data_IF_669034845873
#
_entry.id   IF_669034845873
#
_cell.length_a   1.000
_cell.length_b   1.000
_cell.length_c   1.000
_cell.angle_alpha   90.00
_cell.angle_beta   90.00
_cell.angle_gamma   90.00
#
_symmetry.space_group_name_H-M   'P 1'
#
loop_
_entity.id
_entity.type
_entity.pdbx_description
1 polymer ?
#
# COMPACT_ATOMS: atom_id res chain seq x y z
N UNK A 1 -8.01 -10.76 -4.45
CA UNK A 1 -7.10 -12.05 -3.82
C UNK A 1 -8.10 -13.06 -4.44
N UNK A 2 -7.35 -14.19 -5.24
CA UNK A 2 -8.03 -15.22 -5.97
C UNK A 2 -8.91 -16.63 -4.60
N UNK A 3 -8.53 -16.79 -3.44
CA UNK A 3 -8.98 -17.37 -2.41
C UNK A 3 -10.28 -17.57 -2.71
N UNK A 4 -11.20 -16.60 -2.55
CA UNK A 4 -12.74 -16.45 -2.26
C UNK A 4 -13.33 -17.28 -3.61
N UNK A 5 -12.87 -16.13 -4.91
CA UNK A 5 -13.36 -17.25 -6.18
C UNK A 5 -13.32 -18.84 -6.24
N UNK A 6 -11.84 -19.30 -6.02
CA UNK A 6 -11.67 -20.13 -5.81
C UNK A 6 -12.75 -20.85 -4.67
N UNK A 7 -12.66 -21.17 -3.54
CA UNK A 7 -13.25 -21.26 -2.75
C UNK A 7 -14.65 -21.73 -2.90
N UNK A 8 -15.30 -20.21 -3.67
CA UNK A 8 -16.88 -20.39 -4.59
C UNK A 8 -16.86 -21.22 -5.09
N UNK A 9 -16.58 -21.45 -6.18
CA UNK A 9 -16.48 -22.36 -7.06
C UNK A 9 -16.04 -23.84 -6.77
N UNK A 10 -15.29 -24.12 -5.76
CA UNK A 10 -15.60 -25.39 -5.12
C UNK A 10 -16.74 -25.70 -4.30
N UNK A 11 -17.27 -24.66 -3.64
CA UNK A 11 -18.80 -25.10 -2.70
C UNK A 11 -19.61 -25.13 -3.82
N UNK A 12 -19.73 -24.04 -4.83
CA UNK A 12 -21.28 -24.49 -5.74
C UNK A 12 -21.17 -25.18 -7.19
N UNK A 13 -19.56 -25.28 -7.23
CA UNK A 13 -19.43 -27.01 -7.46
C UNK A 13 -19.69 -28.37 -7.58
N UNK A 14 -19.60 -28.63 -5.87
CA UNK A 14 -19.87 -29.74 -5.10
C UNK A 14 -21.47 -29.34 -4.52
N UNK A 15 -21.74 -28.10 -4.58
CA UNK A 15 -23.28 -28.77 -4.87
C UNK A 15 -24.04 -28.88 -6.07
N UNK A 16 -23.21 -28.29 -7.02
CA UNK A 16 -24.29 -28.48 -8.38
C UNK A 16 -23.92 -30.45 -8.67
N UNK A 17 -22.90 -30.83 -8.26
CA UNK A 17 -22.74 -31.94 -8.38
C UNK A 17 -23.29 -32.82 -7.82
N UNK A 18 -23.37 -32.82 -6.53
CA UNK A 18 -24.35 -33.42 -5.62
C UNK A 18 -25.97 -33.37 -5.35
N UNK A 19 -26.15 -32.30 -5.91
CA UNK A 19 -27.85 -32.00 -6.39
C UNK A 19 -28.70 -32.09 -4.75
N UNK A 20 -28.00 -31.78 -4.12
CA UNK A 20 -28.24 -31.80 -2.63
C UNK A 20 -29.06 -30.33 -1.83
N UNK A 21 -29.15 -29.03 -3.28
CA UNK A 21 -29.56 -28.05 -2.77
C UNK A 21 -28.38 -27.36 -2.18
N UNK A 22 -28.04 -26.44 -0.98
CA UNK A 22 -27.32 -25.65 -0.56
C UNK A 22 -26.61 -26.34 0.73
N UNK A 23 -26.05 -27.22 0.73
CA UNK A 23 -26.01 -28.18 1.74
C UNK A 23 -24.98 -27.33 3.12
N UNK A 24 -24.94 -27.54 4.01
CA UNK A 24 -24.10 -26.74 5.04
C UNK A 24 -22.90 -27.12 4.81
N UNK A 25 -22.07 -25.73 4.68
CA UNK A 25 -20.36 -26.09 4.38
C UNK A 25 -19.49 -25.41 5.62
N UNK A 26 -19.28 -25.71 6.43
CA UNK A 26 -17.98 -25.13 7.51
C UNK A 26 -16.47 -25.69 7.02
N UNK A 27 -15.81 -24.68 7.46
CA UNK A 27 -14.41 -24.43 7.45
C UNK A 27 -14.09 -23.77 8.49
N UNK A 28 -11.78 -23.39 8.42
CA UNK A 28 -11.27 -23.54 9.19
C UNK A 28 -10.46 -22.27 8.99
N UNK A 29 -10.14 -21.26 9.11
CA UNK A 29 -9.32 -19.48 8.90
C UNK A 29 -7.90 -20.52 9.00
N UNK A 30 -7.28 -20.13 8.15
CA UNK A 30 -5.69 -20.68 8.02
C UNK A 30 -5.05 -20.08 9.36
N UNK A 31 -4.66 -21.03 10.28
CA UNK A 31 -3.74 -20.46 11.45
C UNK A 31 -2.91 -19.15 11.27
N UNK A 32 -2.19 -18.36 12.35
CA UNK A 32 -0.86 -17.59 12.48
C UNK A 32 0.34 -18.26 12.34
N UNK A 33 1.21 -18.12 11.52
CA UNK A 33 2.39 -18.42 11.13
C UNK A 33 3.38 -17.63 10.68
N UNK A 34 4.26 -17.97 11.01
CA UNK A 34 5.95 -16.90 10.87
C UNK A 34 6.36 -17.67 9.51
N UNK A 35 6.04 -17.31 8.12
CA UNK A 35 6.42 -17.82 6.47
C UNK A 35 8.12 -17.73 6.34
N UNK A 36 8.90 -16.85 7.76
CA UNK A 36 9.86 -16.79 6.81
C UNK A 36 10.12 -14.64 6.42
N UNK A 37 10.72 -14.54 5.18
CA UNK A 37 10.96 -12.63 5.26
C UNK A 37 9.53 -12.43 4.18
N UNK A 38 8.28 -12.81 4.13
CA UNK A 38 7.56 -12.75 3.17
C UNK A 38 6.79 -11.67 3.85
N UNK A 39 5.97 -10.36 3.18
CA UNK A 39 5.13 -9.53 4.19
C UNK A 39 4.25 -10.33 4.84
N UNK A 40 4.75 -9.23 5.97
CA UNK A 40 3.59 -9.68 7.31
C UNK A 40 2.09 -9.72 7.07
N UNK A 41 1.84 -8.64 6.28
CA UNK A 41 0.53 -8.55 6.36
C UNK A 41 -0.34 -10.06 5.43
N UNK A 42 0.67 -10.44 4.93
CA UNK A 42 0.23 -11.33 3.93
C UNK A 42 -1.11 -12.77 4.41
N UNK A 43 -0.79 -12.87 5.79
CA UNK A 43 -2.40 -13.77 5.83
C UNK A 43 -3.33 -12.96 6.46
N UNK A 44 -3.27 -11.61 7.00
CA UNK A 44 -4.57 -10.34 7.52
C UNK A 44 -5.06 -10.53 5.68
N UNK A 45 -4.60 -10.76 4.60
CA UNK A 45 -5.51 -10.07 3.24
C UNK A 45 -6.16 -11.68 3.25
N UNK A 46 -5.37 -12.91 3.83
CA UNK A 46 -6.17 -14.00 3.04
C UNK A 46 -6.92 -14.46 4.47
N UNK A 47 -7.46 -14.45 5.29
CA UNK A 47 -8.33 -13.88 6.18
C UNK A 47 -9.16 -13.44 6.09
N UNK A 48 -9.28 -12.42 5.33
CA UNK A 48 -10.26 -11.53 4.98
C UNK A 48 -11.27 -12.14 3.58
N UNK A 49 -10.33 -12.96 3.05
CA UNK A 49 -10.76 -13.38 1.82
C UNK A 49 -11.69 -15.22 1.95
N UNK A 50 -10.78 -15.33 3.43
CA UNK A 50 -11.93 -16.76 3.93
C UNK A 50 -12.57 -16.05 4.39
N UNK A 51 -12.82 -15.41 5.34
CA UNK A 51 -14.28 -14.82 6.08
C UNK A 51 -15.18 -13.86 4.83
N UNK A 52 -14.61 -13.35 3.75
CA UNK A 52 -15.75 -13.20 2.93
C UNK A 52 -16.19 -14.47 2.28
N UNK A 53 -15.54 -15.74 2.53
CA UNK A 53 -16.70 -17.07 2.02
C UNK A 53 -18.18 -17.00 2.67
N UNK A 54 -18.24 -16.16 4.14
CA UNK A 54 -19.35 -16.58 4.58
C UNK A 54 -20.47 -15.84 4.16
N UNK A 55 -20.13 -15.02 3.00
CA UNK A 55 -21.20 -14.15 2.20
C UNK A 55 -22.48 -15.24 1.06
N UNK A 56 -21.73 -16.57 0.97
CA UNK A 56 -22.23 -17.67 0.22
C UNK A 56 -23.23 -18.74 1.44
N UNK A 57 -23.94 -19.04 1.14
CA UNK A 57 -25.60 -19.42 1.63
C UNK A 57 -25.00 -20.81 2.51
N UNK A 58 -25.52 -20.65 4.06
CA UNK A 58 -25.30 -22.19 4.61
C UNK A 58 -23.81 -22.43 4.82
N UNK A 59 -23.03 -21.12 4.70
CA UNK A 59 -21.57 -21.43 4.86
C UNK A 59 -21.26 -20.62 6.76
N UNK A 60 -20.23 -21.30 7.46
CA UNK A 60 -19.65 -20.86 8.49
C UNK A 60 -18.02 -21.15 8.86
N UNK A 61 -17.72 -20.22 9.46
CA UNK A 61 -15.73 -20.51 9.28
C UNK A 61 -15.74 -20.25 10.99
N UNK A 62 -14.75 -21.01 11.73
CA UNK A 62 -13.53 -20.78 12.51
C UNK A 62 -12.87 -20.12 12.69
N UNK A 63 -12.87 -18.87 13.44
CA UNK A 63 -11.73 -18.32 13.61
C UNK A 63 -10.67 -18.99 14.69
N UNK A 64 -9.43 -19.14 14.36
CA UNK A 64 -8.85 -20.29 15.15
C UNK A 64 -6.89 -19.08 15.28
N UNK A 65 -7.06 -17.78 15.30
CA UNK A 65 -5.56 -17.15 15.91
C UNK A 65 -5.36 -17.05 17.30
N UNK A 66 -6.21 -17.86 18.02
CA UNK A 66 -5.70 -17.44 19.28
C UNK A 66 -5.64 -19.01 20.03
N UNK A 67 -5.34 -20.16 19.17
CA UNK A 67 -5.39 -21.40 19.21
C UNK A 67 -4.19 -21.80 18.68
N UNK A 68 -3.16 -21.07 18.14
CA UNK A 68 -1.82 -21.35 17.00
C UNK A 68 -0.94 -21.76 17.49
N UNK A 69 0.45 -22.09 16.83
CA UNK A 69 1.72 -22.78 17.35
C UNK A 69 2.54 -21.72 16.43
N UNK A 70 3.00 -20.54 16.40
CA UNK A 70 3.81 -19.95 15.42
C UNK A 70 5.24 -20.64 15.14
N UNK A 71 5.51 -21.44 15.15
CA UNK A 71 6.94 -22.25 15.10
C UNK A 71 6.14 -23.81 14.25
N UNK A 72 4.81 -24.08 14.27
CA UNK A 72 4.46 -25.20 13.85
C UNK A 72 3.45 -25.18 13.32
N UNK A 73 3.50 -25.00 11.41
CA UNK A 73 3.06 -24.81 10.67
C UNK A 73 1.39 -25.36 10.69
N UNK A 74 1.68 -26.89 11.29
CA UNK A 74 0.24 -28.01 11.97
C UNK A 74 -0.12 -27.68 13.56
N UNK A 75 -0.52 -26.98 13.85
CA UNK A 75 -1.15 -26.69 15.31
C UNK A 75 -1.58 -27.62 15.82
N UNK A 76 -1.35 -28.04 17.20
CA UNK A 76 -1.78 -29.38 17.77
C UNK A 76 -3.28 -30.04 18.53
N UNK A 77 -3.37 -28.52 18.43
CA UNK A 77 -5.02 -27.94 19.29
C UNK A 77 -6.29 -28.23 18.60
N UNK A 78 -5.93 -29.71 17.79
CA UNK A 78 -7.51 -30.13 16.54
C UNK A 78 -9.10 -30.04 17.39
N UNK A 79 -9.18 -30.36 19.12
CA UNK A 79 -9.85 -30.93 19.96
C UNK A 79 -10.93 -29.49 19.87
N UNK A 80 -10.14 -28.36 20.11
CA UNK A 80 -10.82 -27.24 20.01
C UNK A 80 -11.39 -26.71 18.61
N UNK A 81 -10.76 -27.11 17.42
CA UNK A 81 -11.16 -26.42 16.17
C UNK A 81 -12.01 -27.30 15.83
N UNK A 82 -12.45 -28.67 16.38
CA UNK A 82 -13.57 -29.60 16.16
C UNK A 82 -14.40 -29.00 16.98
N UNK A 83 -14.95 -28.90 18.32
CA UNK A 83 -15.58 -28.60 18.99
C UNK A 83 -16.71 -27.26 18.64
N UNK A 84 -15.29 -26.19 18.01
CA UNK A 84 -15.92 -25.00 17.34
C UNK A 84 -16.81 -25.58 16.43
N UNK A 85 -16.03 -26.03 14.96
CA UNK A 85 -16.83 -26.86 14.06
C UNK A 85 -18.41 -27.07 14.52
N UNK A 86 -18.32 -28.17 15.26
CA UNK A 86 -19.72 -28.78 16.01
C UNK A 86 -20.62 -27.87 16.78
N UNK A 87 -20.42 -26.59 16.97
CA UNK A 87 -21.23 -26.10 17.40
C UNK A 87 -21.74 -24.90 16.21
N UNK A 88 -21.41 -24.68 15.01
CA UNK A 88 -21.36 -23.90 14.15
C UNK A 88 -22.74 -25.25 13.83
N UNK A 89 -22.49 -26.25 13.75
CA UNK A 89 -23.27 -27.24 13.05
C UNK A 89 -24.65 -27.33 13.85
N UNK A 90 -24.15 -27.64 15.38
CA UNK A 90 -25.49 -27.72 16.39
C UNK A 90 -26.49 -26.16 15.95
N UNK A 91 -25.55 -25.18 16.13
CA UNK A 91 -26.99 -24.00 16.03
C UNK A 91 -27.13 -24.13 14.85
N UNK A 92 -27.07 -24.09 13.68
CA UNK A 92 -27.95 -23.72 12.54
C UNK A 92 -28.19 -24.88 11.71
N UNK A 93 -27.92 -26.50 12.20
CA UNK A 93 -28.36 -27.46 11.06
C UNK A 93 -29.22 -28.56 12.19
N UNK A 94 -28.85 -28.17 14.04
CA UNK A 94 -29.63 -28.88 14.37
C UNK A 94 -30.20 -28.45 15.38
N UNK A 95 -30.89 -27.21 15.60
CA UNK A 95 -32.11 -26.53 16.29
C UNK A 95 -31.66 -25.70 17.53
N UNK A 96 -30.25 -25.94 17.57
CA UNK A 96 -30.01 -25.41 19.11
C UNK A 96 -29.45 -24.25 18.89
N UNK A 97 -30.23 -22.95 18.23
CA UNK A 97 -30.75 -21.64 18.24
C UNK A 97 -30.13 -20.95 19.47
N UNK A 98 -30.06 -21.05 20.49
CA UNK A 98 -29.39 -20.61 21.55
C UNK A 98 -27.94 -20.19 21.69
N UNK A 99 -27.35 -21.49 21.18
CA UNK A 99 -25.69 -21.54 20.84
C UNK A 99 -25.47 -20.27 20.55
N UNK A 100 -24.24 -19.92 21.05
CA UNK A 100 -23.53 -18.27 20.44
C UNK A 100 -21.99 -18.96 20.32
N UNK A 101 -22.20 -19.39 18.56
CA UNK A 101 -21.27 -20.28 18.02
C UNK A 101 -20.44 -19.60 16.82
N UNK A 102 -21.27 -18.34 16.94
CA UNK A 102 -20.41 -17.50 15.98
C UNK A 102 -19.09 -16.62 16.47
N UNK A 103 -18.04 -16.75 16.21
CA UNK A 103 -17.18 -15.64 16.72
C UNK A 103 -17.49 -14.02 16.32
N UNK A 104 -17.19 -13.22 17.28
CA UNK A 104 -17.74 -12.31 16.82
C UNK A 104 -17.01 -11.16 15.53
N UNK A 105 -17.48 -10.43 15.07
CA UNK A 105 -17.64 -9.90 13.82
C UNK A 105 -17.69 -8.19 13.40
N UNK A 106 -16.62 -7.55 13.21
CA UNK A 106 -16.76 -5.99 12.47
C UNK A 106 -18.26 -6.02 12.02
N UNK A 107 -19.06 -4.90 12.53
CA UNK A 107 -20.36 -4.46 12.14
C UNK A 107 -20.38 -2.88 11.63
N UNK A 108 -19.72 -2.03 12.65
CA UNK A 108 -19.81 -0.83 12.03
C UNK A 108 -18.50 0.04 12.70
N UNK A 109 -17.98 1.19 11.85
CA UNK A 109 -16.82 2.28 12.15
C UNK A 109 -17.79 3.59 12.14
N UNK A 110 -17.21 4.31 13.52
CA UNK A 110 -17.43 5.06 13.75
C UNK A 110 -16.72 6.01 14.26
N UNK A 111 -16.29 7.61 13.46
CA UNK A 111 -15.80 8.67 14.30
C UNK A 111 -16.48 9.20 15.58
N UNK A 112 -15.64 9.56 16.97
CA UNK A 112 -16.21 10.33 17.59
C UNK A 112 -14.37 11.33 18.02
N UNK A 113 -15.42 12.63 18.02
CA UNK A 113 -13.88 13.43 18.23
C UNK A 113 -12.71 13.12 17.46
N UNK A 114 -11.74 12.47 18.69
CA UNK A 114 -10.35 12.02 18.02
C UNK A 114 -10.08 10.32 17.95
N UNK A 115 -11.53 9.58 18.09
CA UNK A 115 -11.24 8.54 18.31
C UNK A 115 -12.38 7.58 17.41
N UNK A 116 -11.90 6.57 17.10
CA UNK A 116 -12.71 5.44 16.09
C UNK A 116 -13.28 4.51 17.12
N UNK A 117 -14.90 4.53 17.33
CA UNK A 117 -15.13 3.28 18.13
C UNK A 117 -15.82 1.98 17.05
N UNK A 118 -15.18 1.24 16.86
CA UNK A 118 -15.13 -0.04 16.24
C UNK A 118 -16.07 -1.16 16.83
N UNK A 119 -17.72 -1.53 16.61
CA UNK A 119 -18.72 -2.05 17.04
C UNK A 119 -18.48 -3.20 16.14
N UNK A 120 -18.69 -4.85 17.27
CA UNK A 120 -18.94 -6.08 16.84
C UNK A 120 -20.01 -6.49 16.93
N UNK A 121 -20.67 -7.21 16.04
CA UNK A 121 -21.57 -7.88 16.02
C UNK A 121 -21.37 -9.38 16.86
N UNK A 122 -22.26 -10.57 17.27
CA UNK A 122 -21.99 -11.78 17.51
C UNK A 122 -21.27 -12.11 18.55
N UNK A 123 -21.20 -10.80 19.60
CA UNK A 123 -20.26 -11.09 20.95
C UNK A 123 -20.60 -11.75 22.01
N UNK A 124 -21.72 -12.45 21.91
CA UNK A 124 -22.12 -13.49 22.98
C UNK A 124 -22.77 -12.18 24.51
N UNK A 125 -22.89 -11.19 24.23
CA UNK A 125 -23.25 -10.69 25.47
C UNK A 125 -21.94 -9.68 25.92
N UNK A 126 -21.27 -9.56 25.05
CA UNK A 126 -20.02 -8.03 25.25
C UNK A 126 -18.67 -8.73 24.84
N UNK A 127 -17.76 -8.30 24.45
CA UNK A 127 -16.41 -8.15 24.40
C UNK A 127 -15.81 -8.60 25.61
N UNK A 128 -14.59 -9.43 24.88
CA UNK A 128 -13.83 -9.43 26.53
C UNK A 128 -12.40 -9.43 26.16
N UNK A 129 -11.48 -10.27 27.35
CA UNK A 129 -9.83 -10.40 26.93
C UNK A 129 -9.85 -11.74 27.45
N UNK A 130 -8.90 -12.50 26.41
CA UNK A 130 -8.66 -13.79 27.16
C UNK A 130 -8.03 -13.82 28.40
N UNK A 131 -7.00 -12.34 28.43
CA UNK A 131 -5.64 -12.59 29.90
C UNK A 131 -6.38 -11.26 30.75
N UNK A 132 -7.70 -11.09 30.42
CA UNK A 132 -7.86 -10.10 31.59
C UNK A 132 -6.82 -8.66 30.99
N UNK A 133 -6.02 -8.70 30.27
CA UNK A 133 -5.38 -7.86 29.83
C UNK A 133 -6.36 -6.12 28.73
N UNK A 134 -5.54 -5.28 28.04
CA UNK A 134 -6.17 -4.58 27.41
C UNK A 134 -6.11 -5.29 25.96
N UNK A 135 -7.41 -5.13 24.88
CA UNK A 135 -7.00 -5.22 23.61
C UNK A 135 -6.08 -4.92 22.55
N UNK A 136 -5.58 -5.89 22.05
CA UNK A 136 -4.10 -6.15 21.30
C UNK A 136 -4.44 -6.30 20.01
N UNK A 137 -3.25 -5.91 19.05
CA UNK A 137 -3.18 -5.83 17.83
C UNK A 137 -4.24 -4.87 16.79
N UNK A 138 -4.36 -3.71 17.32
CA UNK A 138 -5.55 -3.07 16.97
C UNK A 138 -4.15 -1.75 16.50
N UNK A 139 -4.28 -1.26 15.34
CA UNK A 139 -3.80 -0.21 14.58
C UNK A 139 -4.79 0.60 14.06
N UNK A 140 -4.41 1.89 14.22
CA UNK A 140 -5.52 3.59 13.51
C UNK A 140 -4.03 3.79 12.24
N UNK A 141 -4.94 4.89 11.79
CA UNK A 141 -4.17 5.52 10.55
C UNK A 141 -5.43 7.14 10.04
N UNK A 142 -4.76 8.08 10.38
CA UNK A 142 -5.05 9.33 9.56
C UNK A 142 -4.28 10.48 9.21
N UNK A 143 -4.73 11.56 8.51
CA UNK A 143 -3.81 12.46 8.00
C UNK A 143 -2.59 12.59 8.78
N UNK A 144 -1.51 13.00 8.30
CA UNK A 144 0.04 13.18 9.37
C UNK A 144 0.51 11.66 10.08
N UNK A 145 -0.24 10.40 9.60
CA UNK A 145 -0.22 9.50 10.46
C UNK A 145 1.03 8.60 8.77
N UNK A 146 2.41 8.45 9.19
CA UNK A 146 2.84 7.78 8.21
C UNK A 146 2.68 6.46 7.79
N UNK A 147 2.38 5.66 8.92
CA UNK A 147 1.78 4.35 8.56
C UNK A 147 0.92 4.28 9.60
N UNK A 148 -0.34 3.17 9.64
CA UNK A 148 -0.94 2.43 10.63
C UNK A 148 0.09 2.29 11.70
N UNK A 149 -0.41 2.96 12.84
CA UNK A 149 0.43 3.08 14.05
C UNK A 149 -0.21 2.14 15.53
N UNK A 150 0.21 1.58 16.19
CA UNK A 150 -0.38 1.07 17.15
C UNK A 150 -1.45 1.61 18.12
N UNK A 151 -2.76 1.05 18.39
CA UNK A 151 -3.84 1.96 18.95
C UNK A 151 -4.13 1.26 20.31
N UNK A 152 -4.17 2.20 21.26
CA UNK A 152 -4.80 2.33 22.76
C UNK A 152 -6.08 1.46 22.56
N UNK A 153 -7.13 0.26 22.87
CA UNK A 153 -7.71 -0.33 22.91
C UNK A 153 -8.75 -0.52 24.40
N UNK A 154 -9.84 0.04 24.12
CA UNK A 154 -10.92 -0.25 25.47
C UNK A 154 -11.99 -0.31 25.21
N UNK A 155 -12.72 -1.74 25.77
CA UNK A 155 -13.68 -2.34 25.73
C UNK A 155 -14.87 -1.41 26.18
N UNK A 156 -15.94 -1.63 25.35
CA UNK A 156 -17.13 -1.08 26.41
C UNK A 156 -18.55 -1.52 26.09
N UNK A 157 -19.09 -2.63 25.55
CA UNK A 157 -19.80 -3.72 26.02
C UNK A 157 -19.84 -4.18 24.59
N UNK A 158 -20.38 -4.27 23.53
CA UNK A 158 -20.25 -4.57 22.18
C UNK A 158 -19.26 -3.94 20.81
N UNK A 159 -18.51 -2.27 21.99
CA UNK A 159 -17.58 -1.74 21.17
C UNK A 159 -16.18 -1.72 21.87
N UNK A 160 -15.20 -1.70 20.94
CA UNK A 160 -13.74 -1.14 21.10
C UNK A 160 -13.29 0.16 20.38
N UNK A 161 -12.89 1.19 21.48
CA UNK A 161 -12.45 2.88 21.67
C UNK A 161 -11.53 2.53 21.40
N UNK A 162 -10.84 3.13 19.87
CA UNK A 162 -9.98 2.91 19.76
C UNK A 162 -9.14 4.60 19.59
N UNK A 163 -7.61 5.11 19.87
CA UNK A 163 -7.09 6.38 19.77
C UNK A 163 -5.08 5.75 19.82
N UNK A 164 -4.83 6.79 19.15
CA UNK A 164 -3.34 6.65 18.93
C UNK A 164 -2.34 7.76 19.16
N UNK A 165 -1.50 7.61 20.07
CA UNK A 165 0.12 8.99 19.74
C UNK A 165 0.15 9.15 18.64
N UNK A 166 0.18 10.73 18.29
CA UNK A 166 0.11 10.82 16.37
C UNK A 166 -0.66 10.67 15.61
N UNK A 167 -2.11 9.92 15.92
CA UNK A 167 -3.01 10.07 15.33
C UNK A 167 -4.21 11.28 15.44
N UNK A 168 -4.32 12.26 15.27
CA UNK A 168 -5.29 13.13 15.54
C UNK A 168 -6.84 13.43 15.28
N UNK A 169 -6.75 13.02 13.97
CA UNK A 169 -7.87 12.65 13.01
C UNK A 169 -7.95 11.05 12.39
N UNK A 170 -8.25 9.79 12.98
CA UNK A 170 -7.81 8.82 12.81
C UNK A 170 -9.17 8.39 11.71
N UNK A 171 -8.84 7.92 10.76
CA UNK A 171 -9.88 7.76 9.72
C UNK A 171 -9.71 5.92 9.25
N UNK A 172 -9.07 5.61 9.58
CA UNK A 172 -9.31 3.75 9.42
C UNK A 172 -8.20 2.98 10.16
N UNK A 173 -8.83 1.79 10.40
CA UNK A 173 -8.51 0.69 11.77
C UNK A 173 -8.30 -0.81 10.85
N UNK A 174 -7.06 -1.05 11.43
CA UNK A 174 -7.14 -2.84 11.28
C UNK A 174 -7.14 -3.37 12.29
N UNK A 175 -7.00 -4.72 12.98
CA UNK A 175 -6.82 -5.68 13.75
C UNK A 175 -6.34 -6.79 13.48
N UNK A 176 -5.50 -7.62 13.89
CA UNK A 176 -4.91 -8.78 13.57
C UNK A 176 -3.75 -8.62 12.35
N UNK A 177 -3.59 -7.57 12.28
CA UNK A 177 -2.69 -7.22 10.58
C UNK A 177 -1.71 -7.90 10.59
N UNK A 178 -1.26 -8.95 11.20
CA UNK A 178 0.32 -9.70 11.22
C UNK A 178 0.29 -10.87 10.97
N UNK A 179 1.20 -11.57 10.39
CA UNK A 179 0.53 -12.98 9.68
C UNK A 179 1.21 -14.20 11.54
N UNK A 180 1.57 -13.68 12.10
CA UNK A 180 1.85 -13.84 13.33
C UNK A 180 1.02 -13.60 14.77
N UNK A 181 -0.09 -12.44 14.35
CA UNK A 181 -1.13 -12.17 14.96
C UNK A 181 -1.55 -13.48 16.40
N UNK A 182 -1.24 -13.50 17.33
CA UNK A 182 -2.53 -13.97 18.46
C UNK A 182 -3.61 -12.75 19.64
N UNK A 183 -3.67 -12.06 18.78
CA UNK A 183 -4.66 -11.58 19.44
C UNK A 183 -5.84 -11.91 20.78
N UNK A 184 -5.71 -11.23 21.68
CA UNK A 184 -6.62 -11.69 23.07
C UNK A 184 -7.74 -11.48 23.31
N UNK A 185 -8.51 -10.36 21.97
CA UNK A 185 -10.21 -10.04 22.18
C UNK A 185 -10.79 -11.12 21.66
N UNK A 186 -11.80 -11.32 22.50
CA UNK A 186 -12.70 -12.29 22.55
C UNK A 186 -13.81 -12.12 22.88
N UNK A 187 -15.13 -12.69 22.07
CA UNK A 187 -16.60 -12.52 22.96
C UNK A 187 -16.81 -13.01 24.03
N UNK A 188 -18.09 -12.47 24.79
CA UNK A 188 -18.89 -13.24 26.23
C UNK A 188 -18.11 -14.81 26.28
N UNK A 189 -18.38 -15.80 24.57
CA UNK A 189 -18.25 -17.09 24.70
C UNK A 189 -16.83 -17.12 24.91
N UNK A 190 -15.74 -16.86 25.01
CA UNK A 190 -14.61 -16.46 24.94
C UNK A 190 -13.89 -16.78 23.56
N UNK A 191 -15.16 -17.14 22.25
CA UNK A 191 -14.63 -16.94 20.79
C UNK A 191 -13.64 -15.70 20.24
N UNK A 192 -12.35 -16.47 19.74
CA UNK A 192 -11.58 -15.38 18.79
C UNK A 192 -12.33 -14.33 18.12
N UNK A 193 -12.06 -12.58 17.75
CA UNK A 193 -12.53 -12.03 16.67
C UNK A 193 -11.05 -12.31 15.66
N UNK A 194 -11.71 -12.54 14.49
CA UNK A 194 -10.95 -12.62 13.36
C UNK A 194 -10.29 -11.48 12.86
N UNK A 195 -9.68 -11.45 11.88
CA UNK A 195 -8.68 -9.96 11.44
C UNK A 195 -9.99 -9.23 10.59
N UNK A 196 -9.83 -7.79 10.70
CA UNK A 196 -10.70 -6.85 10.32
C UNK A 196 -10.00 -5.36 9.90
N UNK A 197 -10.46 -4.91 8.88
CA UNK A 197 -10.44 -3.48 8.78
C UNK A 197 -11.64 -3.03 8.19
N UNK A 198 -11.56 -1.23 8.46
CA UNK A 198 -12.18 -0.39 7.72
C UNK A 198 -12.07 1.04 8.27
N UNK A 199 -12.50 1.98 7.27
CA UNK A 199 -12.41 3.31 7.02
C UNK A 199 -11.63 3.15 5.92
N UNK A 200 -10.88 4.78 5.85
CA UNK A 200 -10.35 5.28 4.86
C UNK A 200 -8.84 5.13 5.02
N UNK A 201 -8.23 4.78 4.51
CA UNK A 201 -6.71 4.80 4.67
C UNK A 201 -6.29 6.33 3.76
N UNK A 202 -5.60 7.13 4.59
CA UNK A 202 -5.22 8.28 3.82
C UNK A 202 -4.40 7.99 2.41
N UNK A 203 -4.26 9.20 1.78
CA UNK A 203 -3.82 8.81 0.47
C UNK A 203 -2.02 9.18 0.85
N UNK A 204 -0.74 8.94 0.23
CA UNK A 204 0.26 9.08 0.21
C UNK A 204 0.60 10.20 0.79
N UNK A 205 0.30 11.29 0.04
CA UNK A 205 0.43 12.91 0.25
C UNK A 205 -0.34 13.21 1.94
N UNK A 206 -1.45 13.07 2.11
CA UNK A 206 -2.36 13.26 3.38
C UNK A 206 -1.74 12.87 4.31
N UNK A 207 -0.50 11.25 4.29
CA UNK A 207 -0.23 10.91 5.68
C UNK A 207 1.21 11.14 5.77
N UNK A 208 1.32 12.97 5.31
CA UNK A 208 2.78 13.80 5.25
C UNK A 208 1.83 15.04 5.51
N UNK A 209 0.92 15.45 5.34
CA UNK A 209 -0.17 16.97 5.77
C UNK A 209 -0.25 17.21 4.47
N UNK A 210 0.74 16.74 3.45
CA UNK A 210 0.54 17.51 2.21
C UNK A 210 -0.31 17.50 1.19
N UNK A 211 -1.60 16.76 0.98
CA UNK A 211 -2.60 16.86 0.47
C UNK A 211 -3.17 17.82 0.31
N UNK A 212 -3.49 18.67 0.88
CA UNK A 212 -4.01 20.39 0.76
C UNK A 212 -3.09 20.82 0.20
N UNK A 213 -1.81 21.01 -0.07
CA UNK A 213 -1.13 21.74 -0.90
C UNK A 213 -0.50 21.31 -2.06
N UNK A 214 -1.12 20.32 -2.75
CA UNK A 214 -0.58 19.62 -3.92
C UNK A 214 -1.81 19.17 -4.63
N UNK A 215 -1.93 19.70 -5.86
CA UNK A 215 -3.06 19.73 -7.04
C UNK A 215 -2.47 18.50 -7.94
N UNK A 216 -3.71 17.33 -8.11
CA UNK A 216 -2.58 15.84 -8.94
C UNK A 216 -3.00 16.56 -10.39
N UNK A 217 -2.22 16.65 -11.22
CA UNK A 217 -2.16 16.96 -12.93
C UNK A 217 -2.13 15.85 -13.41
N UNK A 218 -1.18 14.55 -13.20
CA UNK A 218 -1.31 13.88 -13.99
C UNK A 218 -1.50 12.16 -13.29
N UNK A 219 -1.91 11.26 -13.55
CA UNK A 219 -1.25 9.89 -12.97
C UNK A 219 -1.25 9.21 -14.04
N UNK A 220 -0.44 8.08 -13.79
CA UNK A 220 0.12 7.36 -14.94
C UNK A 220 0.17 5.62 -14.41
N UNK A 221 -0.46 4.57 -15.02
CA UNK A 221 -0.67 3.22 -14.47
C UNK A 221 0.91 3.24 -15.35
N UNK A 222 2.21 2.88 -14.77
CA UNK A 222 3.45 2.56 -15.56
C UNK A 222 3.53 1.29 -15.76
N UNK A 223 2.29 0.13 -15.92
CA UNK A 223 2.14 -1.10 -16.77
C UNK A 223 1.53 -0.95 -18.19
N UNK A 224 0.73 0.17 -18.77
CA UNK A 224 0.52 0.84 -19.48
C UNK A 224 1.61 1.84 -20.55
N UNK A 225 2.85 1.79 -20.27
CA UNK A 225 4.22 2.02 -20.78
C UNK A 225 4.13 1.75 -22.48
N UNK A 226 4.20 2.87 -23.04
CA UNK A 226 4.50 1.96 -24.46
C UNK A 226 5.03 3.70 -25.27
N UNK A 227 5.23 3.49 -26.54
CA UNK A 227 5.76 4.78 -27.71
C UNK A 227 4.85 6.10 -27.47
N UNK A 228 3.52 5.86 -27.26
CA UNK A 228 2.79 7.07 -26.63
C UNK A 228 2.49 7.11 -25.02
N UNK A 229 2.66 7.71 -24.64
CA UNK A 229 1.81 8.01 -23.12
C UNK A 229 0.59 8.34 -22.96
N UNK A 230 -0.19 7.62 -22.35
CA UNK A 230 -1.62 8.08 -21.85
C UNK A 230 -1.85 7.70 -20.57
N UNK A 231 -1.79 8.75 -19.95
CA UNK A 231 -2.48 9.39 -18.59
C UNK A 231 -3.49 8.86 -18.00
N UNK A 232 -4.02 7.85 -17.08
CA UNK A 232 -5.45 7.63 -16.60
C UNK A 232 -6.04 8.80 -16.25
N UNK A 233 -5.57 9.91 -15.85
CA UNK A 233 -5.81 11.40 -15.14
C UNK A 233 -4.66 12.46 -16.23
N UNK A 234 -5.93 13.43 -16.80
CA UNK A 234 -5.00 14.33 -17.49
C UNK A 234 -5.86 16.35 -16.40
N UNK A 235 -5.75 16.45 -16.17
CA UNK A 235 -5.95 17.66 -15.50
C UNK A 235 -4.90 19.38 -16.12
N UNK A 236 -4.24 18.80 -16.94
CA UNK A 236 -2.95 20.18 -17.38
C UNK A 236 -4.09 21.25 -17.88
N UNK A 237 -5.36 21.35 -18.32
CA UNK A 237 -5.71 22.46 -18.50
C UNK A 237 -6.92 23.26 -17.87
N UNK A 238 -6.76 22.57 -16.64
CA UNK A 238 -7.34 23.08 -14.86
C UNK A 238 -6.67 23.43 -14.04
N UNK A 239 -4.61 23.78 -14.60
CA UNK A 239 -4.31 23.52 -13.68
C UNK A 239 -3.41 25.40 -13.65
N UNK A 240 -3.71 26.27 -12.73
CA UNK A 240 -3.47 28.07 -12.33
C UNK A 240 -2.21 27.69 -12.63
N UNK A 241 -1.19 28.92 -12.07
CA UNK A 241 0.19 29.12 -12.24
C UNK A 241 0.29 28.74 -10.52
N UNK A 242 1.68 27.92 -10.91
CA UNK A 242 2.43 27.11 -9.81
C UNK A 242 3.44 27.02 -9.19
N UNK A 243 4.30 27.47 -8.34
CA UNK A 243 5.83 27.72 -7.43
C UNK A 243 6.23 26.17 -7.16
N UNK A 244 5.80 25.00 -7.33
CA UNK A 244 6.51 24.00 -7.10
C UNK A 244 5.85 22.66 -7.72
N UNK A 245 6.71 21.62 -8.72
CA UNK A 245 6.44 20.54 -8.76
C UNK A 245 6.56 19.46 -7.99
N UNK A 246 6.04 18.30 -8.20
CA UNK A 246 6.02 16.96 -6.90
C UNK A 246 5.68 15.51 -8.10
N UNK A 247 6.52 14.71 -7.82
CA UNK A 247 6.12 13.54 -8.55
C UNK A 247 6.04 12.42 -7.12
N UNK A 248 5.33 11.31 -6.75
CA UNK A 248 4.73 10.91 -6.66
C UNK A 248 5.06 8.89 -7.38
N UNK A 249 5.75 8.53 -7.32
CA UNK A 249 6.56 7.44 -7.81
C UNK A 249 6.48 5.83 -6.43
N UNK A 250 4.97 5.21 -7.05
CA UNK A 250 5.17 3.87 -6.39
C UNK A 250 5.40 2.57 -6.70
N UNK A 251 6.46 1.51 -6.46
CA UNK A 251 6.88 0.57 -6.79
C UNK A 251 6.57 -0.80 -6.10
N UNK A 252 5.74 -1.52 -6.51
CA UNK A 252 5.83 -2.61 -5.56
C UNK A 252 7.09 -4.19 -6.71
N UNK A 253 7.43 -4.81 -5.71
CA UNK A 253 8.73 -5.74 -6.36
C UNK A 253 8.67 -6.98 -5.13
N UNK A 254 8.84 -8.26 -5.52
CA UNK A 254 9.78 -9.10 -4.73
C UNK A 254 11.15 -8.99 -4.48
N UNK A 255 11.84 -7.90 -4.69
CA UNK A 255 13.04 -7.88 -4.64
C UNK A 255 13.10 -6.97 -3.46
N UNK A 256 12.25 -5.84 -3.68
CA UNK A 256 12.14 -4.62 -2.84
C UNK A 256 10.68 -4.02 -2.11
N UNK A 257 10.52 -4.94 -1.80
CA UNK A 257 8.73 -4.64 -1.34
C UNK A 257 8.15 -3.52 -1.89
N UNK A 258 7.15 -2.86 -0.90
CA UNK A 258 6.30 -1.98 -1.19
C UNK A 258 6.96 -0.37 -1.33
N UNK A 259 7.93 0.13 -2.49
CA UNK A 259 8.15 1.24 -2.07
C UNK A 259 7.23 2.64 -2.49
N UNK A 260 7.44 3.73 -1.90
CA UNK A 260 7.12 4.72 -2.59
C UNK A 260 8.03 6.13 -2.22
N UNK A 261 7.73 6.93 -2.62
CA UNK A 261 8.67 8.53 -2.71
C UNK A 261 8.14 9.48 -3.23
N UNK A 262 7.73 10.32 -2.67
CA UNK A 262 7.15 11.97 -3.01
C UNK A 262 8.31 12.64 -3.04
N UNK A 263 8.86 13.11 -4.25
CA UNK A 263 9.75 14.46 -4.35
C UNK A 263 8.85 15.45 -4.72
N UNK A 264 9.26 16.60 -4.36
CA UNK A 264 8.92 18.25 -4.52
C UNK A 264 10.22 18.86 -5.06
N UNK A 265 10.23 20.25 -5.94
CA UNK A 265 11.00 21.00 -5.73
C UNK A 265 10.66 22.36 -6.12
N UNK A 266 11.01 23.15 -6.18
CA UNK A 266 10.65 24.80 -7.00
C UNK A 266 10.85 24.17 -8.33
N UNK A 267 9.63 25.13 -8.81
CA UNK A 267 8.87 24.70 -10.25
C UNK A 267 10.15 25.10 -11.40
N UNK A 268 10.53 24.31 -11.96
CA UNK A 268 11.85 24.20 -12.78
C UNK A 268 11.24 25.01 -14.30
N UNK A 269 9.64 25.21 -14.47
CA UNK A 269 9.26 25.65 -16.11
C UNK A 269 7.55 25.93 -15.23
N UNK A 270 7.60 27.22 -16.22
CA UNK A 270 5.81 27.64 -15.79
C UNK A 270 5.27 26.81 -16.91
N UNK A 271 5.51 26.04 -17.99
CA UNK A 271 4.81 25.22 -18.64
C UNK A 271 4.39 23.80 -17.92
N UNK A 272 3.29 23.28 -17.87
CA UNK A 272 2.07 22.85 -17.16
C UNK A 272 2.67 21.18 -17.82
N UNK A 273 2.69 21.75 -19.49
CA UNK A 273 2.70 20.18 -20.31
C UNK A 273 4.23 20.10 -20.36
N UNK A 274 5.41 20.46 -19.81
CA UNK A 274 6.61 20.17 -19.86
C UNK A 274 7.21 19.30 -18.47
N UNK A 275 6.51 19.17 -17.41
CA UNK A 275 6.22 18.45 -16.21
C UNK A 275 6.23 17.28 -16.18
N UNK A 276 5.55 16.78 -17.37
CA UNK A 276 5.49 15.41 -17.68
C UNK A 276 6.43 14.04 -18.01
N UNK A 277 6.07 13.34 -18.21
CA UNK A 277 7.53 12.18 -19.25
C UNK A 277 7.77 13.15 -20.48
N UNK A 278 9.10 13.03 -20.34
CA UNK A 278 9.39 14.15 -21.70
C UNK A 278 9.66 13.39 -22.66
N UNK A 279 8.62 13.04 -23.81
CA UNK A 279 8.51 12.37 -24.52
C UNK A 279 8.69 13.77 -25.91
N UNK A 280 9.19 13.10 -26.84
CA UNK A 280 9.75 13.99 -28.27
C UNK A 280 8.71 15.05 -28.61
N UNK A 281 7.39 14.39 -28.29
CA UNK A 281 6.36 15.67 -28.96
C UNK A 281 5.89 16.64 -27.99
N UNK A 282 6.80 16.79 -26.93
CA UNK A 282 6.38 17.24 -25.25
C UNK A 282 7.35 18.92 -25.56
N UNK A 283 8.16 18.88 -26.38
CA UNK A 283 9.29 19.22 -26.21
C UNK A 283 9.96 19.75 -24.96
N UNK A 284 10.10 19.13 -23.83
CA UNK A 284 10.35 19.30 -22.49
C UNK A 284 11.72 18.98 -22.30
N UNK A 285 12.87 19.74 -22.03
CA UNK A 285 14.35 19.43 -22.18
C UNK A 285 15.17 19.83 -21.13
N UNK A 286 15.29 19.26 -19.79
CA UNK A 286 16.07 20.21 -19.02
C UNK A 286 17.33 19.20 -18.56
N UNK A 287 18.44 19.67 -18.41
CA UNK A 287 19.47 19.61 -17.51
C UNK A 287 19.63 20.72 -16.46
N UNK A 288 19.38 20.68 -15.40
CA UNK A 288 19.87 21.74 -14.37
C UNK A 288 19.25 21.56 -12.90
N UNK A 289 19.79 22.29 -12.30
CA UNK A 289 19.83 22.06 -10.92
C UNK A 289 18.41 22.79 -10.85
N UNK A 290 18.23 22.02 -9.35
CA UNK A 290 16.78 22.67 -8.84
C UNK A 290 16.90 22.69 -7.06
N UNK A 291 16.21 23.68 -6.49
CA UNK A 291 16.40 23.79 -5.22
C UNK A 291 15.43 23.41 -4.48
N UNK A 292 15.19 23.75 -3.18
CA UNK A 292 14.52 23.38 -2.32
C UNK A 292 13.74 22.13 -2.35
N UNK A 293 14.38 20.80 -2.65
CA UNK A 293 14.13 19.75 -2.93
C UNK A 293 13.77 19.04 -1.63
N UNK A 294 12.18 18.43 -1.62
CA UNK A 294 11.82 17.64 -0.17
C UNK A 294 11.34 16.15 -0.90
N UNK A 295 12.12 15.45 0.14
CA UNK A 295 11.57 13.93 -0.47
C UNK A 295 10.51 13.13 0.89
N UNK A 296 9.84 12.27 0.93
CA UNK A 296 9.24 11.82 1.93
C UNK A 296 8.71 10.43 1.43
N UNK A 297 9.29 8.95 1.67
CA UNK A 297 9.72 7.98 1.29
C UNK A 297 9.53 6.87 2.29
N UNK A 298 8.79 6.07 1.76
CA UNK A 298 8.85 4.23 2.31
C UNK A 298 10.86 4.31 3.00
N UNK A 299 11.86 4.62 2.03
CA UNK A 299 12.79 4.12 1.89
C UNK A 299 13.89 5.16 2.98
N UNK A 300 14.56 4.98 4.09
CA UNK A 300 14.62 6.01 5.17
C UNK A 300 15.35 6.92 4.66
N UNK A 301 16.83 6.13 3.64
CA UNK A 301 17.44 7.10 3.35
C UNK A 301 17.17 8.22 2.43
N UNK A 302 16.53 8.20 1.85
CA UNK A 302 15.50 9.14 0.77
C UNK A 302 14.71 10.18 1.38
N UNK A 303 14.94 10.37 2.75
CA UNK A 303 14.11 11.56 3.29
C UNK A 303 14.45 12.56 3.29
N UNK A 304 14.44 13.77 2.77
CA UNK A 304 14.77 15.06 2.97
C UNK A 304 14.37 16.12 2.74
N UNK A 305 14.46 16.82 4.07
CA UNK A 305 14.29 18.70 3.90
C UNK A 305 14.94 19.65 3.28
N UNK A 306 14.45 20.31 2.23
CA UNK A 306 15.39 21.39 1.60
C UNK A 306 16.73 21.03 1.22
N UNK A 307 16.88 19.93 -0.26
CA UNK A 307 18.40 20.38 -0.58
C UNK A 307 18.19 20.93 -1.98
N UNK A 308 19.60 20.18 -2.14
CA UNK A 308 19.91 20.93 -3.53
C UNK A 308 19.81 20.09 -4.52
N UNK A 309 19.04 19.30 -5.64
CA UNK A 309 19.02 18.52 -6.76
C UNK A 309 19.14 19.06 -8.11
N UNK A 310 19.48 17.94 -8.99
CA UNK A 310 19.54 18.16 -10.40
C UNK A 310 18.04 17.10 -11.45
N UNK A 311 18.05 17.44 -11.75
CA UNK A 311 17.00 16.88 -13.02
C UNK A 311 16.95 16.64 -14.44
N UNK A 312 17.24 15.31 -14.53
CA UNK A 312 17.28 15.08 -15.82
C UNK A 312 16.44 14.64 -16.86
N UNK A 313 16.15 15.87 -17.44
CA UNK A 313 14.72 14.84 -18.12
C UNK A 313 14.17 15.44 -19.82
N UNK A 314 14.31 14.75 -20.61
CA UNK A 314 14.81 14.93 -21.76
C UNK A 314 14.27 13.43 -22.50
N UNK A 315 14.08 13.19 -24.21
CA UNK A 315 13.50 12.68 -24.82
C UNK A 315 14.93 11.68 -25.74
N UNK A 316 15.87 12.47 -25.31
CA UNK A 316 17.21 12.26 -26.32
C UNK A 316 17.96 11.02 -25.46
N UNK A 317 18.62 10.36 -26.54
CA UNK A 317 19.83 9.70 -25.83
C UNK A 317 20.88 10.28 -24.76
N UNK A 318 21.58 9.51 -23.98
CA UNK A 318 22.74 10.19 -22.89
C UNK A 318 24.08 9.61 -23.36
N UNK A 319 24.92 9.72 -22.13
CA UNK A 319 26.34 9.69 -22.04
C UNK A 319 26.41 10.10 -20.93
N UNK A 320 27.69 9.27 -20.01
CA UNK A 320 28.15 9.38 -18.83
C UNK A 320 29.01 10.71 -18.46
N UNK A 321 29.44 11.23 -19.67
CA UNK A 321 30.18 12.47 -19.27
C UNK A 321 29.43 13.49 -18.43
N UNK A 322 30.00 14.54 -17.40
CA UNK A 322 29.69 15.40 -16.98
C UNK A 322 29.83 16.93 -17.25
N UNK A 323 29.16 17.09 -18.58
CA UNK A 323 29.44 18.28 -19.47
C UNK A 323 29.04 19.46 -18.51
N UNK A 324 27.77 19.28 -17.84
CA UNK A 324 26.81 20.38 -17.11
C UNK A 324 28.24 20.33 -15.54
N UNK A 325 28.67 19.63 -15.49
CA UNK A 325 29.45 20.01 -14.13
C UNK A 325 29.13 19.86 -12.63
N UNK A 326 27.82 18.87 -12.49
CA UNK A 326 27.02 18.57 -11.77
C UNK A 326 27.52 18.21 -10.82
N UNK A 327 27.88 18.56 -9.57
CA UNK A 327 28.37 18.50 -8.24
C UNK A 327 28.13 17.01 -8.04
N UNK A 328 29.30 16.06 -7.96
CA UNK A 328 28.83 14.98 -7.24
C UNK A 328 29.23 13.53 -8.41
N UNK A 329 28.58 14.59 -9.86
CA UNK A 329 28.42 12.98 -10.92
C UNK A 329 29.73 12.93 -11.50
N UNK A 330 29.41 11.92 -11.80
CA UNK A 330 31.03 10.94 -12.57
C UNK A 330 31.13 11.43 -14.32
N UNK A 331 32.72 11.47 -14.76
CA UNK A 331 32.48 11.42 -16.36
C UNK A 331 32.47 9.71 -17.17
N UNK A 332 31.84 8.96 -16.59
CA UNK A 332 32.45 7.34 -16.61
C UNK A 332 31.46 6.88 -16.28
N UNK A 333 30.36 7.07 -15.32
CA UNK A 333 29.50 6.45 -14.73
C UNK A 333 27.78 7.17 -15.26
N UNK A 334 27.08 6.56 -15.77
CA UNK A 334 25.32 6.92 -15.73
C UNK A 334 25.15 7.07 -14.39
N UNK A 335 25.00 8.43 -13.81
CA UNK A 335 24.31 8.87 -12.49
C UNK A 335 23.46 10.15 -12.54
N UNK A 336 24.20 11.04 -11.89
CA UNK A 336 23.17 12.46 -11.62
C UNK A 336 23.30 13.42 -12.37
N UNK A 337 24.86 13.45 -13.38
CA UNK A 337 24.88 14.23 -14.33
C UNK A 337 25.40 14.23 -15.60
N UNK A 338 24.69 13.52 -16.19
CA UNK A 338 24.82 12.73 -17.64
C UNK A 338 24.74 13.65 -18.52
N UNK A 339 25.31 13.54 -19.83
CA UNK A 339 25.08 14.83 -20.65
C UNK A 339 23.99 14.12 -22.68
N UNK A 340 22.82 14.77 -22.38
CA UNK A 340 22.54 15.24 -23.34
C UNK A 340 22.87 14.07 -24.92
N UNK A 341 23.05 13.50 -25.41
CA UNK A 341 23.45 13.04 -27.02
C UNK A 341 21.97 12.84 -27.95
N UNK A 342 22.09 13.11 -29.44
CA UNK A 342 21.78 12.55 -30.15
C UNK A 342 21.32 11.11 -30.30
N UNK A 343 20.13 10.51 -30.61
CA UNK A 343 19.21 11.23 -31.33
C UNK A 343 18.57 11.88 -30.21
N UNK A 344 17.88 13.23 -30.35
CA UNK A 344 16.74 13.70 -30.22
C UNK A 344 15.59 13.13 -29.66
N UNK A 345 15.18 12.28 -30.46
CA UNK A 345 14.19 11.08 -29.88
C UNK A 345 14.81 9.86 -29.66
N UNK A 346 15.91 10.11 -28.88
CA UNK A 346 16.33 8.53 -28.45
C UNK A 346 15.83 7.41 -27.03
N UNK A 347 16.52 7.49 -26.39
CA UNK A 347 16.42 6.57 -25.20
C UNK A 347 15.54 7.28 -23.95
N UNK A 348 15.41 8.37 -23.87
CA UNK A 348 14.75 9.06 -22.62
C UNK A 348 15.00 9.16 -21.50
N UNK A 349 15.11 10.17 -20.65
CA UNK A 349 15.67 10.34 -19.61
C UNK A 349 14.26 11.20 -18.17
N UNK A 350 14.30 10.45 -17.60
CA UNK A 350 13.62 11.40 -16.27
C UNK A 350 13.64 10.81 -14.93
N UNK A 351 14.78 11.91 -14.37
CA UNK A 351 14.87 11.35 -13.66
C UNK A 351 15.25 12.72 -12.54
N UNK A 352 15.23 12.40 -11.17
CA UNK A 352 15.58 13.33 -10.51
C UNK A 352 16.92 12.90 -9.00
N UNK A 353 17.47 13.68 -9.01
CA UNK A 353 18.99 13.75 -8.30
C UNK A 353 18.96 14.60 -6.42
N UNK A 354 19.41 13.27 -5.34
CA UNK A 354 20.68 14.63 -4.86
C UNK A 354 21.77 14.49 -4.80
N UNK A 355 22.55 15.84 -4.97
CA UNK A 355 23.44 15.91 -5.93
C UNK A 355 24.39 15.90 -4.74
N UNK A 356 24.29 16.23 -4.00
CA UNK A 356 25.45 16.63 -2.20
C UNK A 356 25.41 14.96 -1.83
N UNK A 357 24.55 13.99 -2.18
CA UNK A 357 24.67 12.56 -1.69
C UNK A 357 25.41 11.92 -2.46
N UNK A 358 24.95 12.04 -3.62
CA UNK A 358 25.06 11.49 -5.08
C UNK A 358 24.22 10.62 -5.07
N UNK A 359 22.75 10.63 -4.65
CA UNK A 359 21.58 9.88 -4.89
C UNK A 359 20.30 9.99 -5.90
N UNK A 360 20.40 8.65 -6.80
CA UNK A 360 19.03 9.30 -7.27
C UNK A 360 17.77 9.12 -6.43
N UNK A 361 16.78 9.92 -6.87
CA UNK A 361 15.71 9.82 -6.00
C UNK A 361 14.61 9.26 -6.84
N UNK A 362 14.78 9.01 -7.89
CA UNK A 362 14.05 8.43 -8.63
C UNK A 362 14.67 8.38 -10.19
N UNK A 363 13.96 7.17 -11.62
CA UNK A 363 14.55 7.09 -12.08
C UNK A 363 13.29 6.64 -13.34
N UNK A 364 12.54 7.28 -14.41
CA UNK A 364 12.10 6.60 -15.12
C UNK A 364 12.51 6.70 -16.52
N UNK A 365 13.54 5.89 -17.74
CA UNK A 365 14.44 6.31 -18.67
C UNK A 365 13.48 4.63 -19.61
N UNK A 366 13.77 5.02 -20.79
CA UNK A 366 13.36 4.22 -21.99
C UNK A 366 11.56 3.96 -21.76
N UNK A 367 10.95 4.57 -21.15
CA UNK A 367 9.85 4.61 -21.62
C UNK A 367 9.04 3.77 -22.48
N UNK A 368 9.22 4.10 -23.93
CA UNK A 368 8.92 3.25 -24.82
C UNK A 368 9.34 1.52 -24.93
N UNK A 369 9.67 1.18 -24.33
CA UNK A 369 9.86 -0.37 -23.95
C UNK A 369 9.15 -0.70 -23.11
N UNK A 370 8.29 -0.48 -22.50
CA UNK A 370 7.14 -0.53 -21.74
C UNK A 370 7.30 -1.35 -20.80
N UNK A 371 7.36 -2.95 -20.43
CA UNK A 371 7.85 -3.62 -19.10
C UNK A 371 9.65 -4.12 -19.30
N UNK A 372 10.58 -3.02 -20.40
CA UNK A 372 11.91 -3.05 -20.38
C UNK A 372 12.03 -1.63 -20.29
N UNK A 373 11.48 -0.83 -20.17
CA UNK A 373 11.85 0.63 -19.62
C UNK A 373 12.69 0.38 -17.76
N UNK A 374 13.44 1.52 -17.92
CA UNK A 374 13.93 0.92 -16.31
C UNK A 374 13.47 1.89 -15.65
N UNK A 375 13.13 1.79 -14.16
CA UNK A 375 12.59 2.23 -13.48
C UNK A 375 12.76 1.49 -12.26
N UNK A 376 13.17 3.12 -11.04
CA UNK A 376 13.34 2.31 -9.41
C UNK A 376 13.53 3.83 -8.78
N UNK A 377 13.61 3.82 -7.05
CA UNK A 377 13.33 4.51 -6.52
C UNK A 377 14.89 4.57 -5.64
N UNK A 378 15.42 5.53 -5.45
CA UNK A 378 17.33 5.37 -5.12
C UNK A 378 17.90 4.74 -5.83
N UNK A 379 18.94 4.82 -5.11
CA UNK A 379 20.49 4.39 -6.03
C UNK A 379 20.03 2.86 -6.30
N UNK A 380 20.76 2.47 -7.67
CA UNK A 380 20.82 1.07 -8.28
C UNK A 380 21.39 0.27 -7.93
N UNK A 381 21.33 -0.73 -7.57
CA UNK A 381 22.57 -1.90 -7.26
C UNK A 381 23.12 -2.60 -8.23
N UNK A 382 23.18 -2.42 -9.16
CA UNK A 382 23.18 -2.35 -10.99
C UNK A 382 24.87 -2.14 -10.93
N UNK A 383 24.99 -1.95 -12.47
CA UNK A 383 26.67 -1.23 -13.14
C UNK A 383 26.58 0.17 -12.97
N UNK A 384 25.28 0.81 -12.88
CA UNK A 384 24.86 2.54 -12.82
C UNK A 384 24.60 2.38 -11.51
N UNK A 385 24.96 4.25 -11.23
CA UNK A 385 24.59 4.18 -10.13
C UNK A 385 23.28 5.16 -10.01
N UNK A 386 22.64 4.87 -11.03
CA UNK A 386 21.19 5.38 -11.92
C UNK A 386 20.44 4.08 -11.69
N UNK A 387 19.31 4.00 -12.44
CA UNK A 387 19.15 3.05 -13.21
C UNK A 387 18.79 2.47 -14.66
N UNK A 388 19.76 3.23 -15.72
CA UNK A 388 19.81 3.08 -16.38
C UNK A 388 20.19 2.09 -17.25
N UNK A 389 19.99 1.97 -18.43
CA UNK A 389 19.96 0.22 -18.69
C UNK A 389 19.82 -1.26 -17.90
N UNK A 390 18.88 -1.08 -16.85
CA UNK A 390 18.62 -1.91 -15.98
C UNK A 390 17.26 -2.98 -16.37
N UNK A 391 16.75 -2.16 -17.35
CA UNK A 391 15.66 -2.91 -17.96
C UNK A 391 14.22 -3.76 -17.01
N UNK A 392 14.01 -3.20 -15.86
CA UNK A 392 13.76 -3.95 -14.86
C UNK A 392 12.15 -3.39 -14.54
N UNK A 393 11.67 -2.61 -15.58
CA UNK A 393 10.10 -2.44 -15.33
C UNK A 393 9.11 -3.18 -15.32
N UNK A 394 9.19 -4.70 -16.16
CA UNK A 394 8.78 -6.12 -15.71
C UNK A 394 8.63 -6.86 -14.39
N UNK A 395 9.65 -6.37 -13.52
CA UNK A 395 9.70 -7.66 -12.47
C UNK A 395 9.05 -6.31 -11.52
N UNK A 396 8.39 -4.98 -11.67
CA UNK A 396 7.46 -4.38 -10.30
C UNK A 396 5.71 -4.93 -10.36
N UNK A 397 5.47 -5.68 -9.85
CA UNK A 397 3.60 -6.03 -10.04
C UNK A 397 2.38 -4.98 -10.01
N UNK A 398 3.19 -4.23 -9.19
CA UNK A 398 2.73 -2.46 -9.15
C UNK A 398 3.60 -1.91 -9.44
N UNK A 399 3.23 -0.60 -10.63
CA UNK A 399 4.18 0.62 -10.75
C UNK A 399 2.52 1.86 -11.32
N UNK A 400 3.60 3.02 -10.33
CA UNK A 400 2.75 4.11 -10.81
C UNK A 400 3.29 5.20 -10.76
N UNK A 401 2.89 6.18 -11.74
CA UNK A 401 3.48 7.21 -11.36
C UNK A 401 2.33 8.93 -11.30
N UNK A 402 2.49 9.39 -10.38
CA UNK A 402 1.30 10.72 -10.31
C UNK A 402 2.45 12.26 -10.22
N UNK A 403 1.70 13.01 -10.97
CA UNK A 403 2.91 14.53 -11.09
C UNK A 403 1.72 15.37 -10.55
N UNK A 404 2.39 15.91 -9.25
CA UNK A 404 1.41 17.30 -8.73
C UNK A 404 2.15 18.98 -8.87
N UNK A 405 1.40 19.21 -8.25
CA UNK A 405 1.52 21.03 -8.78
C UNK A 405 1.13 21.13 -7.12
N UNK A 406 1.97 22.72 -6.74
CA UNK A 406 1.86 23.27 -5.59
C UNK A 406 0.75 24.75 -6.28
N UNK A 407 -0.35 24.95 -6.18
CA UNK A 407 -0.64 26.36 -6.93
C UNK A 407 -0.06 27.29 -5.49
N UNK A 408 0.32 28.67 -7.04
CA UNK A 408 0.87 30.11 -5.78
C UNK A 408 -0.71 30.67 -5.63
N UNK A 409 -1.73 30.67 -5.78
CA UNK A 409 -3.01 30.89 -5.23
C UNK A 409 -3.82 29.53 -4.70
N UNK A 410 -3.96 29.18 -3.21
CA UNK A 410 -4.78 28.23 -2.89
C UNK A 410 -6.02 28.76 -3.46
N UNK A 411 -6.96 27.68 -3.92
CA UNK A 411 -8.36 27.98 -4.31
C UNK A 411 -8.98 28.01 -2.84
N UNK A 412 -9.83 28.82 -2.74
CA UNK A 412 -10.13 29.79 -1.31
C UNK A 412 -11.44 28.45 -0.58
#
# INVERSE_FOLDING_TARGET
MLYFEKKKALIEGWRSLWGQGDFPFYYVQIAPFQYGNEDGTVLARFWEAQAAVQQLPNTGMVVINDIATLDNIHPPNKQDVGKRLAMLALKNNYGRIDLVADSPEFDSLQLDSDKLIVTFKNTGGGLSTRDGKAPTHFEIIGPGAHDFLPAQAEIDGDTVVLSAEGVDAPTAFRFAWDKSAEPNLTGGTGLPVGACRAGEVPDYLSRYSLGQDYELVYELDLNTLNNTIHYSIDQSDDISDFDRVGYLVELESSAYGNQALFVSMDAFTDDIKKIAIPQFSADASFQQSVENVESYSTVPSLIHKSIEGNIEFWSNNYAPNNTSKVPGASDSLYDIGDSIAEPINGYGSMQVHNTKDKQTLFALNHWRMGQAADLGIGNSPGATRDWTFTKNAGAYSSKRLRIYVRPTTRAQ
#
